data_IF_605426589535
#
_entry.id   IF_605426589535
#
_cell.length_a   1.000
_cell.length_b   1.000
_cell.length_c   1.000
_cell.angle_alpha   90.00
_cell.angle_beta   90.00
_cell.angle_gamma   90.00
#
_symmetry.space_group_name_H-M   'P 1'
#
loop_
_entity.id
_entity.type
_entity.pdbx_description
1 polymer ?
#
# COMPACT_ATOMS: atom_id res chain seq x y z
N UNK A 1 8.07 11.20 5.40
CA UNK A 1 7.03 12.41 5.23
C UNK A 1 7.40 13.34 6.83
N UNK A 2 7.25 14.24 6.06
CA UNK A 2 7.91 15.55 6.90
C UNK A 2 6.28 16.19 7.07
N UNK A 3 6.18 16.87 8.36
CA UNK A 3 4.99 17.49 8.69
C UNK A 3 5.40 19.33 8.20
N UNK A 4 4.69 20.02 8.03
CA UNK A 4 4.87 21.07 7.47
C UNK A 4 5.52 22.07 8.51
N UNK A 5 5.17 22.16 9.75
CA UNK A 5 5.90 23.00 10.47
C UNK A 5 7.18 22.40 10.60
N UNK A 6 7.67 21.29 10.39
CA UNK A 6 9.48 20.79 10.38
C UNK A 6 10.02 21.05 8.60
N UNK A 7 8.97 21.93 7.81
CA UNK A 7 9.74 21.93 6.84
C UNK A 7 10.94 23.33 6.47
N UNK A 8 10.91 23.85 7.64
CA UNK A 8 11.66 25.01 8.20
C UNK A 8 12.10 25.73 9.27
N UNK A 9 13.21 25.80 9.70
CA UNK A 9 13.61 25.94 10.97
C UNK A 9 12.62 27.27 11.68
N UNK A 10 12.62 28.21 10.72
CA UNK A 10 11.48 29.39 11.44
C UNK A 10 10.55 28.80 11.66
N UNK A 11 9.72 28.07 10.60
CA UNK A 11 8.31 27.42 10.69
C UNK A 11 8.44 26.27 12.50
N UNK A 12 9.38 26.21 12.57
CA UNK A 12 9.10 24.96 13.84
C UNK A 12 9.80 25.91 15.05
N UNK A 13 10.39 26.91 14.75
CA UNK A 13 10.67 27.67 16.37
C UNK A 13 9.17 28.34 16.55
N UNK A 14 8.35 28.95 15.34
CA UNK A 14 7.48 29.49 15.32
C UNK A 14 6.19 28.96 15.64
N UNK A 15 6.28 27.67 15.93
CA UNK A 15 4.88 27.02 16.13
C UNK A 15 3.72 27.53 17.07
N UNK A 16 4.32 27.68 18.10
CA UNK A 16 3.03 28.10 19.25
C UNK A 16 2.97 29.51 18.82
N UNK A 17 3.42 30.40 18.19
CA UNK A 17 2.79 31.74 17.66
C UNK A 17 1.36 31.25 16.49
N UNK A 18 1.68 30.34 15.63
CA UNK A 18 1.08 30.08 14.47
C UNK A 18 -0.34 29.04 15.19
N UNK A 19 -0.21 28.20 16.08
CA UNK A 19 -1.48 28.08 17.61
C UNK A 19 -2.29 29.68 17.72
N UNK A 20 -1.65 29.85 18.76
CA UNK A 20 -2.19 30.65 19.41
C UNK A 20 -3.02 31.98 18.72
N UNK A 21 -2.38 32.77 17.44
CA UNK A 21 -2.95 33.53 16.37
C UNK A 21 -4.66 32.88 15.81
N UNK A 22 -4.47 31.48 15.85
CA UNK A 22 -5.26 30.82 14.84
C UNK A 22 -6.32 29.65 15.55
N UNK A 23 -5.95 29.44 16.82
CA UNK A 23 -6.65 28.63 17.66
C UNK A 23 -8.37 29.49 17.79
N UNK A 24 -9.12 28.43 18.33
CA UNK A 24 -11.16 28.95 18.28
C UNK A 24 -10.51 28.01 19.77
N UNK A 25 -11.29 28.96 20.73
CA UNK A 25 -11.23 28.02 22.34
C UNK A 25 -12.18 27.06 22.32
N UNK A 26 -13.06 26.80 21.72
CA UNK A 26 -14.60 26.15 21.57
C UNK A 26 -13.62 24.79 21.01
N UNK A 27 -12.35 24.39 20.65
CA UNK A 27 -12.15 23.37 20.14
C UNK A 27 -10.70 22.75 21.17
N UNK A 28 -10.66 21.62 20.72
CA UNK A 28 -9.68 21.19 21.43
C UNK A 28 -8.34 21.35 20.63
N UNK A 29 -6.98 21.57 21.07
CA UNK A 29 -5.55 21.33 20.54
C UNK A 29 -5.67 20.78 18.60
N UNK A 30 -5.45 19.50 19.20
CA UNK A 30 -6.02 18.34 17.93
C UNK A 30 -7.00 19.30 16.54
N UNK A 31 -8.15 19.63 17.32
CA UNK A 31 -9.01 20.26 16.32
C UNK A 31 -8.43 21.12 15.59
N UNK A 32 -8.01 22.25 16.58
CA UNK A 32 -7.23 23.38 15.91
C UNK A 32 -6.19 23.01 15.07
N UNK A 33 -5.29 21.98 15.30
CA UNK A 33 -4.20 21.56 14.16
C UNK A 33 -4.60 21.14 13.29
N UNK A 34 -6.26 20.26 12.74
CA UNK A 34 -6.51 20.05 11.93
C UNK A 34 -6.92 20.70 10.87
N UNK A 35 -7.92 21.59 11.78
CA UNK A 35 -8.61 22.82 10.87
C UNK A 35 -7.33 23.67 10.38
N UNK A 36 -6.47 24.25 11.06
CA UNK A 36 -4.89 24.58 10.78
C UNK A 36 -4.50 24.53 9.33
N UNK A 37 -4.72 23.13 9.78
CA UNK A 37 -3.77 22.09 8.75
C UNK A 37 -4.24 22.39 6.88
N UNK A 38 -6.13 22.24 7.32
CA UNK A 38 -6.90 22.49 6.06
C UNK A 38 -6.64 23.97 5.79
N UNK A 39 -6.44 24.99 6.65
CA UNK A 39 -6.47 25.94 6.15
C UNK A 39 -5.18 26.69 5.58
N UNK A 40 -4.37 26.10 5.33
CA UNK A 40 -2.76 26.66 4.98
C UNK A 40 -2.39 26.75 6.15
N UNK A 41 -2.15 26.44 6.93
CA UNK A 41 -1.74 27.15 8.37
C UNK A 41 -0.61 25.97 8.38
N UNK A 42 0.79 26.36 8.92
CA UNK A 42 1.88 25.36 9.23
C UNK A 42 1.39 24.50 10.59
N UNK A 43 1.36 22.82 10.51
CA UNK A 43 1.12 22.35 12.01
C UNK A 43 2.02 20.84 12.33
N UNK A 44 2.03 20.31 12.50
CA UNK A 44 3.05 19.07 13.29
C UNK A 44 2.44 17.89 12.42
N UNK A 45 0.91 18.21 12.51
CA UNK A 45 0.17 16.68 11.77
C UNK A 45 0.51 16.93 10.55
N UNK A 46 0.53 15.41 10.20
CA UNK A 46 0.16 14.55 8.81
C UNK A 46 -1.02 13.95 8.86
N UNK A 47 -1.27 14.74 7.46
CA UNK A 47 -2.70 14.44 7.20
C UNK A 47 -3.01 13.19 6.55
N UNK A 48 -4.10 12.34 6.75
CA UNK A 48 -4.18 10.81 6.52
C UNK A 48 -5.68 10.59 5.75
N UNK A 49 -6.09 9.74 4.85
CA UNK A 49 -6.94 9.04 4.78
C UNK A 49 -7.61 8.06 4.98
N UNK A 50 -8.93 7.51 5.67
CA UNK A 50 -8.95 6.15 5.44
C UNK A 50 -10.03 6.04 4.34
N UNK A 51 -9.66 6.81 3.31
CA UNK A 51 -10.44 6.21 1.59
C UNK A 51 -9.52 5.84 0.62
N UNK A 52 -9.05 4.95 0.07
CA UNK A 52 -8.43 4.81 -0.82
C UNK A 52 -8.52 5.98 -2.26
N UNK A 53 -9.49 5.81 -2.31
CA UNK A 53 -10.01 6.68 -3.22
C UNK A 53 -9.46 8.16 -3.36
N UNK A 54 -9.63 8.81 -2.47
CA UNK A 54 -9.30 10.07 -1.62
C UNK A 54 -7.69 10.12 -1.80
N UNK A 55 -6.64 8.95 -1.47
CA UNK A 55 -5.19 9.04 -1.57
C UNK A 55 -5.13 8.97 -2.79
N UNK A 56 -5.51 7.71 -3.56
CA UNK A 56 -5.13 8.02 -5.24
C UNK A 56 -5.49 9.03 -5.88
N UNK A 57 -6.48 10.27 -5.38
CA UNK A 57 -7.15 11.59 -5.55
C UNK A 57 -5.68 12.39 -5.52
N UNK A 58 -4.96 12.23 -4.81
CA UNK A 58 -4.35 13.13 -4.01
C UNK A 58 -2.87 12.99 -4.68
N UNK A 59 -2.29 11.94 -4.84
CA UNK A 59 -2.08 10.82 -5.79
C UNK A 59 -0.95 11.47 -7.10
N UNK A 60 -2.63 11.99 -7.28
CA UNK A 60 -2.35 12.10 -8.81
C UNK A 60 -2.36 13.43 -9.94
N UNK A 61 -3.01 14.53 -8.02
CA UNK A 61 -2.57 15.79 -8.55
C UNK A 61 -1.30 16.86 -8.86
N UNK A 62 -0.27 16.22 -8.76
CA UNK A 62 0.82 16.71 -9.40
C UNK A 62 1.25 16.99 -11.09
N UNK A 63 1.60 18.12 -11.19
CA UNK A 63 2.00 18.36 -12.59
C UNK A 63 2.96 18.18 -12.92
N UNK A 64 3.94 17.18 -12.26
CA UNK A 64 5.22 16.78 -12.77
C UNK A 64 5.32 15.41 -13.75
N UNK A 65 6.33 15.22 -14.32
CA UNK A 65 6.20 13.79 -15.10
C UNK A 65 7.25 12.57 -14.58
N UNK A 66 6.43 12.03 -13.07
CA UNK A 66 7.04 11.67 -12.22
C UNK A 66 5.43 10.48 -12.00
N UNK A 67 6.26 8.91 -11.58
CA UNK A 67 5.10 8.30 -10.79
C UNK A 67 4.98 8.57 -9.47
N UNK A 68 3.44 8.21 -9.41
CA UNK A 68 3.13 8.69 -7.68
C UNK A 68 3.36 7.60 -7.16
N UNK A 69 2.80 7.63 -5.78
CA UNK A 69 3.00 6.52 -4.65
C UNK A 69 1.45 6.53 -3.60
N UNK A 70 0.78 5.62 -3.75
CA UNK A 70 -0.10 5.39 -2.28
C UNK A 70 0.65 4.41 -1.47
N UNK A 71 0.81 5.07 0.44
CA UNK A 71 1.42 4.85 1.16
C UNK A 71 -0.28 3.89 2.05
N UNK A 72 0.16 2.47 2.39
CA UNK A 72 -0.77 1.87 3.06
C UNK A 72 -0.19 1.97 4.56
N UNK A 73 -0.80 2.48 5.71
CA UNK A 73 -0.61 2.17 7.43
C UNK A 73 -1.57 1.30 7.66
N UNK A 74 -1.04 0.13 8.27
CA UNK A 74 -1.61 -0.43 9.35
C UNK A 74 -1.11 0.13 10.66
N UNK A 75 -1.82 0.26 11.91
CA UNK A 75 -1.82 0.84 13.02
C UNK A 75 -2.47 1.02 13.94
N UNK A 76 -1.58 0.73 15.01
CA UNK A 76 -2.79 1.40 16.43
C UNK A 76 -3.20 2.56 16.39
N UNK A 77 -4.48 3.09 16.40
CA UNK A 77 -4.86 4.44 16.34
C UNK A 77 -5.27 4.50 18.00
N UNK A 78 -4.72 6.03 18.57
CA UNK A 78 -4.99 6.38 20.01
C UNK A 78 -6.23 7.69 19.65
N UNK A 79 -7.34 7.12 20.66
CA UNK A 79 -8.59 8.57 20.99
C UNK A 79 -8.13 9.41 20.89
N UNK A 80 -8.34 10.50 20.27
CA UNK A 80 -7.90 12.16 20.58
C UNK A 80 -8.07 12.57 21.73
N UNK A 81 -8.51 11.91 23.11
CA UNK A 81 -8.76 12.12 24.55
C UNK A 81 -7.86 11.20 25.10
N UNK A 82 -6.79 10.10 24.53
CA UNK A 82 -5.95 9.75 25.19
C UNK A 82 -5.05 10.48 25.54
N UNK A 83 -3.84 10.30 26.92
CA UNK A 83 -2.84 11.35 27.22
C UNK A 83 -1.76 11.13 26.16
N UNK A 84 -1.60 10.16 25.11
CA UNK A 84 -0.25 10.16 24.32
C UNK A 84 -1.14 11.76 23.11
N UNK A 85 -2.04 11.22 22.55
CA UNK A 85 -2.82 12.36 21.24
C UNK A 85 -2.90 14.13 22.03
N UNK A 86 -3.02 14.01 23.72
CA UNK A 86 -3.37 15.42 24.44
C UNK A 86 -1.74 15.70 24.59
N UNK A 87 -1.26 14.90 24.67
CA UNK A 87 0.71 15.31 25.06
C UNK A 87 1.17 16.05 24.07
N UNK A 88 0.92 14.93 22.78
CA UNK A 88 1.78 15.05 21.55
C UNK A 88 1.09 16.40 21.10
N UNK A 89 0.02 16.65 20.72
CA UNK A 89 -0.65 17.85 20.55
C UNK A 89 -0.34 19.01 21.21
N UNK A 90 -0.31 18.88 22.49
CA UNK A 90 0.07 20.38 23.66
C UNK A 90 1.24 20.67 23.12
N UNK A 91 2.60 19.97 22.73
CA UNK A 91 3.59 20.69 22.61
C UNK A 91 3.04 21.57 21.26
N UNK A 92 2.43 21.61 20.29
CA UNK A 92 2.43 23.13 19.73
C UNK A 92 2.01 24.18 20.49
N UNK A 93 1.67 24.05 21.90
CA UNK A 93 0.86 25.22 22.63
C UNK A 93 2.17 25.85 23.20
N UNK A 94 3.22 25.07 23.23
CA UNK A 94 4.68 25.22 24.16
C UNK A 94 5.10 26.48 23.54
N UNK A 95 5.66 27.74 23.63
CA UNK A 95 6.42 28.22 23.53
C UNK A 95 8.36 27.58 23.78
N UNK A 96 8.27 27.49 25.18
CA UNK A 96 9.21 26.45 25.64
C UNK A 96 9.24 25.39 25.12
N UNK A 97 10.33 24.50 24.72
CA UNK A 97 11.08 23.26 24.61
C UNK A 97 11.13 22.20 25.14
N UNK A 98 12.24 23.21 26.95
CA UNK A 98 12.20 22.12 27.50
C UNK A 98 11.10 20.71 27.72
N UNK A 99 11.56 19.52 28.00
CA UNK A 99 10.52 18.57 28.48
C UNK A 99 10.19 18.86 29.59
N UNK A 100 10.95 18.70 30.94
CA UNK A 100 10.50 18.98 32.14
C UNK A 100 9.26 20.21 32.42
N UNK A 101 9.24 21.01 31.65
CA UNK A 101 8.35 22.47 31.69
C UNK A 101 7.21 22.14 30.63
N UNK A 102 7.69 21.37 29.83
CA UNK A 102 6.11 20.96 28.85
C UNK A 102 5.48 19.74 29.80
N UNK A 103 6.32 18.75 30.55
CA UNK A 103 5.30 18.00 31.26
C UNK A 103 4.47 18.65 32.49
N UNK A 104 5.07 19.41 33.19
CA UNK A 104 5.19 20.53 33.99
C UNK A 104 3.72 21.50 33.90
N UNK A 105 3.73 22.12 33.02
CA UNK A 105 2.46 22.73 32.36
C UNK A 105 2.04 21.53 31.53
N UNK A 106 1.55 20.74 30.70
CA UNK A 106 0.85 20.11 30.65
C UNK A 106 -0.01 19.27 31.97
N UNK A 107 0.52 19.16 33.01
CA UNK A 107 -0.18 18.22 34.34
C UNK A 107 -0.76 19.55 34.86
N UNK A 108 -0.12 20.54 34.71
CA UNK A 108 -1.00 21.35 35.63
C UNK A 108 -2.14 22.09 34.83
N UNK A 109 -2.21 22.17 33.56
CA UNK A 109 -3.71 22.23 32.43
C UNK A 109 -4.24 21.10 31.95
N UNK A 110 -4.31 19.71 32.48
CA UNK A 110 -4.61 18.74 31.98
C UNK A 110 -5.36 17.37 33.38
N UNK A 111 -6.29 17.11 33.35
CA UNK A 111 -6.88 16.12 34.31
C UNK A 111 -5.68 14.67 34.67
N UNK A 112 -4.65 15.21 33.50
CA UNK A 112 -3.78 13.65 33.52
C UNK A 112 -2.29 14.16 34.14
N UNK A 113 -1.89 13.46 34.86
CA UNK A 113 -0.60 13.41 35.57
C UNK A 113 0.40 12.60 34.74
N UNK A 114 1.42 13.10 34.21
CA UNK A 114 2.00 12.35 33.44
C UNK A 114 3.50 11.97 33.74
N UNK A 115 4.84 11.28 34.19
CA UNK A 115 5.99 11.66 34.53
C UNK A 115 6.78 11.77 33.72
N UNK A 116 8.53 11.89 33.61
CA UNK A 116 9.07 12.60 32.74
C UNK A 116 9.52 11.59 31.74
N UNK A 117 9.51 10.54 32.08
CA UNK A 117 10.44 9.16 31.37
C UNK A 117 9.03 8.70 30.33
N UNK A 118 7.68 8.36 30.99
CA UNK A 118 6.61 8.08 29.90
C UNK A 118 5.98 9.45 29.08
N UNK A 119 6.51 10.79 29.54
CA UNK A 119 6.58 11.85 28.37
C UNK A 119 6.99 11.80 27.22
N UNK A 120 8.45 11.38 27.56
CA UNK A 120 10.15 11.12 26.58
C UNK A 120 9.51 10.34 25.85
N UNK A 121 9.20 9.12 26.13
CA UNK A 121 8.68 7.73 25.26
C UNK A 121 7.15 7.89 24.27
N UNK A 122 6.43 8.67 25.29
CA UNK A 122 4.92 9.09 24.06
C UNK A 122 5.52 10.52 23.07
N UNK A 123 6.65 11.34 23.58
CA UNK A 123 6.99 12.65 22.33
C UNK A 123 8.40 11.99 21.42
N UNK A 124 8.55 11.10 21.63
CA UNK A 124 9.72 10.63 21.07
C UNK A 124 9.24 9.30 19.44
N UNK A 125 7.82 9.26 19.39
CA UNK A 125 7.48 8.27 18.98
C UNK A 125 6.00 8.98 17.96
N UNK A 126 5.91 8.49 16.86
CA UNK A 126 4.81 8.68 16.24
C UNK A 126 3.57 8.52 16.73
N UNK A 127 2.12 9.18 16.47
CA UNK A 127 1.10 8.99 17.16
C UNK A 127 0.25 8.83 16.07
N UNK A 128 -0.58 7.78 15.73
CA UNK A 128 -1.92 7.33 14.54
C UNK A 128 -3.11 7.53 15.61
N UNK A 129 -3.72 8.82 15.47
CA UNK A 129 -4.96 9.23 15.19
C UNK A 129 -6.33 8.77 15.20
N UNK A 130 -7.08 7.40 16.02
CA UNK A 130 -8.37 6.59 15.16
C UNK A 130 -8.92 6.88 14.20
N UNK A 131 -9.04 6.48 12.73
CA UNK A 131 -9.98 7.45 12.38
C UNK A 131 -11.20 7.42 12.92
N UNK A 132 -11.97 8.34 12.20
CA UNK A 132 -13.57 8.85 12.93
C UNK A 132 -14.02 9.00 13.95
N UNK A 133 -12.72 9.77 14.94
CA UNK A 133 -12.61 9.95 16.20
C UNK A 133 -13.09 11.31 16.96
N UNK A 134 -11.93 12.20 15.65
CA UNK A 134 -11.84 13.69 15.70
C UNK A 134 -13.50 14.37 15.25
N UNK A 135 -14.37 14.40 16.04
CA UNK A 135 -15.75 15.06 15.98
C UNK A 135 -15.41 16.76 15.31
N UNK A 136 -15.41 17.51 14.31
CA UNK A 136 -15.38 18.62 14.38
C UNK A 136 -16.24 19.09 12.48
N UNK A 137 -17.70 19.07 12.78
CA UNK A 137 -18.46 19.92 12.04
C UNK A 137 -18.26 21.14 11.34
N UNK A 138 -17.43 21.82 11.71
CA UNK A 138 -16.95 23.36 10.89
C UNK A 138 -15.76 22.67 10.10
N UNK A 139 -15.02 21.65 10.30
CA UNK A 139 -14.05 21.03 9.25
C UNK A 139 -14.68 20.12 8.28
N UNK A 140 -15.45 21.07 7.13
CA UNK A 140 -16.40 20.46 6.02
C UNK A 140 -15.01 19.02 5.32
N UNK A 141 -13.64 19.91 5.20
CA UNK A 141 -12.52 19.33 4.50
C UNK A 141 -12.31 18.17 5.10
N UNK A 142 -11.87 18.30 6.64
CA UNK A 142 -11.74 16.85 7.28
C UNK A 142 -12.45 15.59 6.80
N UNK A 143 -14.55 16.28 6.84
CA UNK A 143 -15.40 15.24 6.48
C UNK A 143 -15.33 14.10 5.49
N UNK A 144 -14.97 15.47 3.97
CA UNK A 144 -15.27 15.16 2.82
C UNK A 144 -13.81 14.07 2.26
N UNK A 145 -12.50 14.69 3.15
CA UNK A 145 -11.65 13.69 2.60
C UNK A 145 -11.33 12.01 3.38
N UNK A 146 -12.72 12.11 4.42
CA UNK A 146 -12.15 10.95 5.19
C UNK A 146 -11.08 10.95 6.53
N UNK A 147 -10.83 12.00 6.55
CA UNK A 147 -9.60 12.20 7.05
C UNK A 147 -9.05 11.72 8.31
N UNK A 148 -7.77 11.11 8.45
CA UNK A 148 -7.36 11.09 9.90
C UNK A 148 -5.89 11.83 9.63
N UNK A 149 -5.06 11.74 11.38
CA UNK A 149 -3.73 12.30 11.74
C UNK A 149 -2.95 11.62 11.95
N UNK A 150 -1.94 11.79 12.01
CA UNK A 150 -0.65 11.30 12.71
C UNK A 150 -0.03 12.22 13.08
N UNK A 151 0.70 12.27 14.75
CA UNK A 151 1.63 13.42 15.22
C UNK A 151 2.89 12.24 15.41
N UNK A 152 3.61 13.33 14.34
CA UNK A 152 5.31 12.87 13.98
C UNK A 152 6.09 13.11 15.48
N UNK A 153 6.97 12.42 15.62
CA UNK A 153 7.61 12.18 17.28
C UNK A 153 8.53 13.18 16.85
N UNK A 154 9.19 13.44 18.14
CA UNK A 154 10.25 14.59 18.52
C UNK A 154 11.86 14.25 18.75
N UNK A 155 12.46 14.49 18.50
CA UNK A 155 14.06 14.73 18.40
C UNK A 155 14.46 15.29 19.57
N UNK A 156 14.75 14.59 20.92
CA UNK A 156 14.93 15.19 22.35
C UNK A 156 16.50 14.73 22.70
N UNK A 157 16.80 16.13 22.95
CA UNK A 157 18.63 15.95 23.20
C UNK A 157 18.83 17.20 24.72
N UNK A 158 19.34 16.43 25.33
CA UNK A 158 19.75 16.93 26.87
C UNK A 158 18.57 17.84 27.24
N UNK A 159 17.37 16.93 27.29
CA UNK A 159 15.94 17.62 27.62
C UNK A 159 15.71 18.51 26.56
N UNK A 160 15.56 18.63 25.60
CA UNK A 160 14.93 19.78 24.45
C UNK A 160 14.56 19.14 23.68
N UNK A 161 13.30 19.29 22.95
CA UNK A 161 12.78 18.69 21.60
C UNK A 161 13.55 19.84 20.42
N UNK A 162 14.41 19.70 20.14
CA UNK A 162 14.90 20.22 18.72
C UNK A 162 14.60 20.13 17.27
N UNK A 163 14.03 18.94 17.23
CA UNK A 163 13.40 19.00 15.88
C UNK A 163 12.47 17.98 15.58
N UNK A 164 11.94 17.49 14.54
CA UNK A 164 10.61 16.50 14.38
C UNK A 164 11.39 15.48 13.67
N UNK A 165 11.01 14.09 14.47
CA UNK A 165 11.56 13.24 13.96
C UNK A 165 10.52 12.59 12.39
N UNK A 166 10.85 12.71 10.92
CA UNK A 166 10.03 12.28 10.05
C UNK A 166 9.56 10.98 9.93
N UNK A 167 8.50 10.96 9.50
CA UNK A 167 7.94 9.74 9.52
C UNK A 167 8.02 9.03 8.14
N UNK A 168 9.16 7.53 8.61
CA UNK A 168 9.87 7.37 7.60
C UNK A 168 8.66 6.53 6.50
N UNK A 169 8.87 6.24 5.05
CA UNK A 169 8.40 5.81 4.31
C UNK A 169 8.38 4.06 4.43
N UNK A 170 9.25 3.48 5.31
CA UNK A 170 9.92 2.40 5.44
C UNK A 170 8.89 1.64 6.36
N UNK A 171 8.28 2.81 7.15
CA UNK A 171 6.38 2.20 8.39
C UNK A 171 5.44 2.18 7.31
N UNK A 172 5.78 2.33 6.21
CA UNK A 172 4.11 1.92 5.59
C UNK A 172 3.80 0.14 5.66
N UNK A 173 2.93 -0.22 5.42
CA UNK A 173 2.51 -1.52 5.12
C UNK A 173 2.98 -1.95 3.62
N UNK A 174 2.56 -1.02 3.14
CA UNK A 174 2.62 -1.53 1.33
C UNK A 174 2.56 0.14 0.92
N UNK A 175 3.61 -0.13 -0.98
CA UNK A 175 3.20 0.93 -1.63
C UNK A 175 2.75 0.59 -2.45
N UNK A 176 2.19 0.92 -3.22
CA UNK A 176 1.37 1.08 -4.66
C UNK A 176 1.72 2.40 -5.62
N UNK A 177 2.60 1.53 -6.37
CA UNK A 177 3.11 2.86 -7.64
C UNK A 177 2.07 2.89 -8.64
N UNK A 178 1.58 4.34 -8.53
CA UNK A 178 1.01 4.74 -9.64
C UNK A 178 1.65 5.49 -10.76
N UNK A 179 1.50 4.81 -11.99
CA UNK A 179 2.44 4.74 -13.30
C UNK A 179 1.86 6.37 -13.47
N UNK A 180 3.01 7.24 -13.85
CA UNK A 180 2.48 8.73 -14.67
C UNK A 180 1.95 8.45 -16.10
N UNK A 181 1.65 6.82 -16.66
CA UNK A 181 0.80 7.41 -18.00
C UNK A 181 -0.44 7.42 -17.17
N UNK A 182 -0.53 7.04 -16.66
CA UNK A 182 -2.55 6.40 -16.60
C UNK A 182 -2.56 7.53 -15.45
N UNK A 183 -2.35 8.38 -15.32
CA UNK A 183 -2.49 9.74 -14.05
C UNK A 183 -4.05 10.18 -14.16
N UNK A 184 -3.99 10.60 -15.62
CA UNK A 184 -4.57 11.37 -16.49
C UNK A 184 -5.88 10.45 -16.40
N UNK A 185 -6.33 9.29 -16.58
CA UNK A 185 -7.47 8.39 -16.97
C UNK A 185 -7.53 8.55 -15.44
N UNK A 186 -6.93 7.89 -14.74
CA UNK A 186 -7.52 7.84 -13.30
C UNK A 186 -7.99 9.16 -12.63
N UNK A 187 -7.77 10.21 -12.35
CA UNK A 187 -8.37 11.66 -12.62
C UNK A 187 -9.56 11.87 -12.78
N UNK A 188 -9.69 11.22 -14.36
CA UNK A 188 -11.11 11.13 -15.47
C UNK A 188 -11.78 10.66 -14.51
N UNK A 189 -11.31 9.14 -14.00
CA UNK A 189 -12.57 8.71 -13.69
C UNK A 189 -13.14 8.62 -12.46
N UNK A 190 -11.75 9.32 -11.33
CA UNK A 190 -12.18 9.73 -9.70
C UNK A 190 -13.14 10.73 -10.21
N UNK A 191 -12.93 11.90 -10.95
CA UNK A 191 -14.35 13.25 -11.23
C UNK A 191 -15.28 12.35 -11.60
N UNK A 192 -15.75 11.46 -12.43
CA UNK A 192 -16.90 10.64 -12.77
C UNK A 192 -17.29 9.90 -11.17
N UNK A 193 -16.55 9.50 -10.47
CA UNK A 193 -17.33 8.76 -9.04
C UNK A 193 -17.43 9.97 -8.39
N UNK A 194 -17.31 11.52 -8.78
CA UNK A 194 -17.58 12.22 -7.50
C UNK A 194 -16.37 12.65 -6.49
N UNK A 195 -15.07 12.31 -6.81
CA UNK A 195 -14.23 12.67 -6.12
C UNK A 195 -14.00 14.19 -7.37
N UNK A 196 -14.03 14.85 -6.83
CA UNK A 196 -13.78 16.41 -7.21
C UNK A 196 -12.82 17.62 -6.51
N UNK A 197 -12.10 18.30 -6.84
CA UNK A 197 -11.64 19.60 -6.13
C UNK A 197 -12.17 20.17 -5.87
N UNK A 198 -13.27 20.54 -5.91
CA UNK A 198 -14.58 21.38 -5.28
C UNK A 198 -15.06 20.47 -4.30
N UNK A 199 -15.27 19.11 -3.85
CA UNK A 199 -15.89 18.19 -3.02
C UNK A 199 -14.70 18.33 -1.91
N UNK A 200 -13.48 18.25 -2.31
CA UNK A 200 -12.61 17.71 -1.26
C UNK A 200 -12.33 18.76 -0.73
N UNK A 201 -11.48 19.70 -1.76
CA UNK A 201 -10.71 20.96 -1.22
C UNK A 201 -11.39 22.20 -1.19
N UNK A 202 -13.03 21.94 -1.32
CA UNK A 202 -13.38 23.43 -1.49
C UNK A 202 -12.87 24.43 -2.58
N UNK A 203 -11.93 23.70 -3.67
CA UNK A 203 -11.45 24.55 -4.70
C UNK A 203 -11.65 24.60 -6.59
N UNK A 204 -11.98 25.87 -7.19
CA UNK A 204 -12.29 25.33 -8.25
C UNK A 204 -11.38 24.32 -9.14
N UNK A 205 -12.25 23.85 -10.37
CA UNK A 205 -11.08 22.97 -11.07
C UNK A 205 -9.79 23.28 -11.66
N UNK A 206 -8.91 22.67 -11.24
CA UNK A 206 -7.36 22.90 -12.02
C UNK A 206 -7.59 22.45 -12.89
N UNK A 207 -6.92 22.61 -14.40
CA UNK A 207 -6.18 21.87 -15.33
C UNK A 207 -5.01 21.64 -14.85
N UNK A 208 -4.16 20.29 -14.89
CA UNK A 208 -3.07 20.43 -14.68
C UNK A 208 -1.81 19.85 -16.34
N UNK A 209 -1.25 20.80 -16.36
CA UNK A 209 -0.39 20.91 -17.05
C UNK A 209 1.00 20.73 -17.30
N UNK A 210 1.27 19.51 -18.01
CA UNK A 210 3.16 19.01 -18.11
C UNK A 210 3.78 19.96 -18.74
N UNK A 211 5.10 19.95 -18.56
CA UNK A 211 6.14 20.12 -19.24
C UNK A 211 6.04 19.60 -20.62
N UNK A 212 6.29 20.45 -21.35
CA UNK A 212 6.56 20.07 -22.97
C UNK A 212 7.49 19.00 -22.95
N UNK A 213 7.16 17.99 -24.44
CA UNK A 213 8.15 16.62 -24.36
C UNK A 213 9.21 17.38 -25.25
N UNK A 214 10.39 16.61 -25.47
CA UNK A 214 11.62 17.12 -26.64
C UNK A 214 10.93 16.70 -28.10
N UNK A 215 11.36 17.31 -28.94
CA UNK A 215 10.75 16.68 -30.56
C UNK A 215 10.97 15.01 -30.55
N UNK A 216 12.71 14.66 -29.71
CA UNK A 216 12.86 13.77 -29.97
C UNK A 216 12.60 12.66 -28.82
N UNK A 217 11.25 12.82 -27.97
CA UNK A 217 11.36 12.05 -26.87
C UNK A 217 11.12 10.79 -27.10
N UNK A 218 10.70 10.07 -28.44
CA UNK A 218 11.22 8.64 -28.27
C UNK A 218 12.22 8.36 -29.46
N UNK A 219 12.85 6.93 -29.51
CA UNK A 219 13.49 6.40 -29.58
C UNK A 219 13.10 4.86 -30.05
N UNK A 220 13.25 4.43 -31.27
CA UNK A 220 13.20 3.26 -32.36
C UNK A 220 13.86 2.18 -31.62
N UNK A 221 13.58 1.34 -31.33
CA UNK A 221 14.73 0.02 -30.93
C UNK A 221 14.34 -0.97 -31.82
N UNK A 222 13.67 -1.59 -32.55
CA UNK A 222 12.96 -2.30 -33.40
C UNK A 222 12.27 -2.27 -34.67
N UNK A 223 12.25 -2.66 -35.72
CA UNK A 223 11.03 -2.43 -36.66
C UNK A 223 11.64 -3.73 -37.28
N UNK A 224 10.25 -4.05 -37.84
CA UNK A 224 10.02 -4.93 -38.92
C UNK A 224 8.62 -4.59 -40.00
N UNK A 225 9.00 -4.88 -41.31
CA UNK A 225 8.14 -4.89 -42.24
C UNK A 225 7.69 -6.33 -42.94
N UNK A 226 6.45 -6.67 -43.01
CA UNK A 226 5.84 -7.67 -43.75
C UNK A 226 4.88 -7.59 -44.62
N UNK A 227 4.81 -8.07 -45.44
CA UNK A 227 3.89 -8.39 -46.73
C UNK A 227 3.34 -9.42 -46.71
N UNK A 228 2.18 -9.49 -46.44
CA UNK A 228 1.03 -10.94 -46.62
C UNK A 228 -0.37 -10.73 -47.10
N UNK A 229 -1.36 -11.12 -46.70
CA UNK A 229 -2.56 -10.91 -47.27
C UNK A 229 -3.01 -9.25 -47.05
N UNK A 230 -2.21 -8.30 -46.18
CA UNK A 230 -2.54 -6.92 -46.03
C UNK A 230 -1.31 -6.65 -45.38
N UNK A 231 -0.83 -5.52 -45.61
CA UNK A 231 0.53 -4.71 -45.56
C UNK A 231 0.79 -4.51 -43.73
N UNK A 232 1.91 -4.69 -43.34
CA UNK A 232 1.79 -4.65 -41.63
C UNK A 232 3.10 -4.14 -41.45
N UNK A 233 3.06 -3.73 -40.39
CA UNK A 233 4.51 -2.38 -40.21
C UNK A 233 4.43 -2.67 -38.38
N UNK A 234 5.48 -2.85 -37.90
CA UNK A 234 5.58 -3.25 -36.60
C UNK A 234 6.75 -2.51 -35.70
N UNK A 235 7.00 -1.92 -34.71
CA UNK A 235 7.49 -0.99 -34.13
C UNK A 235 7.79 -1.04 -32.31
N UNK A 236 8.58 -0.82 -32.26
CA UNK A 236 9.38 -1.30 -30.68
C UNK A 236 9.58 0.61 -30.17
N UNK A 237 9.07 1.53 -29.57
CA UNK A 237 9.78 2.35 -29.70
C UNK A 237 10.02 2.73 -27.79
N UNK A 238 10.96 3.31 -27.41
CA UNK A 238 11.13 3.60 -26.15
C UNK A 238 11.22 5.20 -26.13
N UNK A 239 10.44 5.80 -24.57
CA UNK A 239 10.18 6.72 -24.31
C UNK A 239 11.12 7.50 -23.09
N UNK A 240 11.96 8.40 -23.89
CA UNK A 240 13.30 8.79 -23.14
C UNK A 240 12.57 9.72 -21.83
N UNK A 241 11.24 10.56 -21.82
CA UNK A 241 10.80 10.84 -20.78
C UNK A 241 9.42 10.34 -20.75
N UNK A 242 8.55 10.79 -19.45
CA UNK A 242 7.32 9.74 -19.51
C UNK A 242 5.67 10.38 -20.03
N UNK A 243 5.11 9.72 -21.07
CA UNK A 243 4.48 10.41 -21.57
C UNK A 243 2.53 9.97 -21.06
N UNK A 244 1.75 10.78 -21.40
CA UNK A 244 0.11 10.40 -20.61
C UNK A 244 -0.04 9.52 -21.95
N UNK A 245 -1.15 8.24 -21.18
CA UNK A 245 -1.79 7.75 -22.71
C UNK A 245 -2.23 8.40 -24.21
N UNK A 246 -3.07 10.07 -23.58
CA UNK A 246 -3.45 10.87 -24.55
C UNK A 246 -1.88 11.13 -25.78
N UNK A 247 -0.75 11.23 -25.10
CA UNK A 247 0.48 11.61 -25.76
C UNK A 247 1.09 10.38 -26.42
N UNK A 248 0.85 9.21 -26.21
CA UNK A 248 1.33 7.74 -26.62
C UNK A 248 -0.14 7.43 -27.82
N UNK A 249 -1.36 7.96 -27.77
CA UNK A 249 -2.39 7.63 -28.55
C UNK A 249 -2.10 8.44 -29.40
N UNK A 250 -1.75 9.80 -29.76
CA UNK A 250 -1.85 10.75 -30.34
C UNK A 250 -0.36 10.53 -31.33
N UNK A 251 0.78 10.05 -30.70
CA UNK A 251 2.22 9.66 -31.75
C UNK A 251 2.03 8.45 -32.51
N UNK A 252 0.94 7.03 -31.42
CA UNK A 252 0.21 6.22 -32.25
C UNK A 252 -0.11 5.96 -33.49
N UNK A 253 -1.04 7.15 -33.53
CA UNK A 253 -2.13 7.87 -34.70
C UNK A 253 -0.96 8.27 -36.10
N UNK A 254 0.16 9.66 -35.36
CA UNK A 254 0.89 9.45 -36.13
C UNK A 254 1.54 9.08 -37.09
N UNK A 255 2.21 7.72 -36.15
CA UNK A 255 2.94 6.66 -36.96
C UNK A 255 2.33 5.60 -37.83
N UNK A 256 0.66 5.44 -37.54
CA UNK A 256 0.09 4.62 -38.26
C UNK A 256 -0.52 5.39 -39.60
N UNK A 257 -0.27 6.44 -39.60
CA UNK A 257 -0.62 7.37 -40.40
C UNK A 257 0.11 7.49 -41.60
N UNK A 258 1.99 7.61 -40.95
CA UNK A 258 2.73 7.92 -41.65
C UNK A 258 3.32 6.46 -42.43
N UNK A 259 3.16 5.02 -41.82
CA UNK A 259 3.47 4.23 -41.88
C UNK A 259 2.90 3.66 -43.71
N UNK A 260 1.84 4.53 -43.80
CA UNK A 260 0.69 4.11 -45.16
C UNK A 260 0.51 2.56 -45.14
N UNK A 261 0.31 1.73 -43.75
CA UNK A 261 0.36 0.30 -44.51
C UNK A 261 -1.19 -0.33 -44.20
N UNK A 262 -1.48 -1.27 -43.88
CA UNK A 262 -3.33 -1.92 -43.72
C UNK A 262 -3.55 -1.94 -41.74
N UNK A 263 -2.29 -2.20 -41.43
CA UNK A 263 -2.52 -2.62 -39.89
C UNK A 263 -0.66 -2.05 -39.68
N UNK A 264 -0.36 -1.61 -38.22
CA UNK A 264 0.50 -1.42 -37.41
C UNK A 264 0.42 -1.48 -36.09
N UNK A 265 1.71 -2.47 -35.36
CA UNK A 265 1.93 -2.80 -33.99
C UNK A 265 2.60 -1.93 -33.56
N UNK A 266 2.57 -1.04 -32.66
CA UNK A 266 2.98 -0.21 -31.61
C UNK A 266 3.50 -0.44 -30.32
N UNK A 267 4.86 -0.88 -29.22
CA UNK A 267 4.96 -1.18 -28.36
C UNK A 267 5.97 -0.16 -27.97
N UNK A 268 5.06 0.38 -26.76
CA UNK A 268 5.66 1.44 -25.90
C UNK A 268 6.57 1.13 -24.68
N UNK A 269 8.10 1.22 -24.22
CA UNK A 269 8.31 1.16 -23.53
C UNK A 269 8.85 2.31 -22.67
N UNK A 270 9.08 2.26 -21.27
CA UNK A 270 9.86 3.02 -20.63
C UNK A 270 11.69 2.84 -21.67
N UNK A 271 12.22 4.25 -20.87
CA UNK A 271 13.82 3.95 -20.99
C UNK A 271 14.41 3.06 -20.12
N UNK A 272 15.24 1.96 -21.17
CA UNK A 272 15.90 1.15 -19.95
C UNK A 272 14.74 -0.04 -19.45
N UNK A 273 13.66 -0.34 -20.22
CA UNK A 273 12.71 -1.44 -20.02
C UNK A 273 13.38 -2.52 -20.83
N UNK A 274 13.39 -4.05 -20.36
CA UNK A 274 13.48 -5.38 -20.77
C UNK A 274 12.36 -5.40 -22.20
N UNK A 275 13.41 -6.38 -22.82
CA UNK A 275 12.52 -6.88 -24.13
C UNK A 275 11.13 -6.80 -24.02
N UNK A 276 9.83 -6.79 -24.60
CA UNK A 276 8.58 -7.24 -24.11
C UNK A 276 8.03 -6.58 -22.93
N UNK A 277 8.66 -6.01 -21.89
CA UNK A 277 7.97 -5.20 -20.81
C UNK A 277 6.72 -3.53 -21.43
N UNK A 278 6.25 -3.59 -21.74
CA UNK A 278 5.76 -2.63 -22.46
C UNK A 278 4.35 -1.94 -21.42
N UNK A 279 4.34 -0.73 -21.61
CA UNK A 279 3.76 0.20 -20.65
C UNK A 279 2.24 0.38 -21.75
N UNK A 280 2.26 0.38 -22.81
CA UNK A 280 1.09 0.16 -24.13
C UNK A 280 1.23 -0.44 -24.82
N UNK A 281 0.51 -1.49 -25.45
CA UNK A 281 0.54 -1.99 -26.97
C UNK A 281 -0.35 -1.47 -27.83
N UNK A 282 -0.20 -0.73 -28.77
CA UNK A 282 -0.99 -0.21 -29.73
C UNK A 282 -1.11 -1.03 -31.15
N UNK A 283 -2.38 -1.43 -31.58
CA UNK A 283 -2.40 -2.09 -32.57
C UNK A 283 -3.62 -1.41 -33.41
N UNK A 284 -2.85 -0.26 -34.75
CA UNK A 284 -3.61 0.01 -35.25
C UNK A 284 -3.84 -0.24 -36.65
N UNK A 285 -5.54 -0.37 -37.18
CA UNK A 285 -5.65 -1.18 -38.68
C UNK A 285 -6.59 -0.70 -39.11
N UNK A 286 -7.03 -0.54 -40.65
CA UNK A 286 -8.15 -0.71 -41.36
C UNK A 286 -9.05 -1.74 -40.68
N UNK A 287 -10.34 -0.49 -40.79
CA UNK A 287 -11.57 -1.85 -40.67
C UNK A 287 -11.67 -2.67 -41.59
N UNK A 288 -11.38 -2.69 -42.68
CA UNK A 288 -11.59 -3.28 -43.82
C UNK A 288 -10.91 -4.60 -44.05
N UNK A 289 -9.98 -4.87 -43.25
CA UNK A 289 -9.12 -6.00 -42.96
C UNK A 289 -9.43 -6.53 -41.47
N UNK A 290 -10.49 -6.26 -40.89
CA UNK A 290 -10.64 -7.13 -39.46
C UNK A 290 -11.47 -8.22 -39.81
N UNK A 291 -11.19 -9.11 -40.35
CA UNK A 291 -11.86 -10.66 -40.29
C UNK A 291 -11.09 -11.05 -39.54
N UNK A 292 -10.29 -11.03 -38.62
CA UNK A 292 -9.97 -11.56 -36.97
C UNK A 292 -10.64 -11.15 -36.30
N UNK A 293 -11.44 -10.46 -36.05
CA UNK A 293 -12.54 -10.42 -34.87
C UNK A 293 -11.71 -9.28 -33.94
N UNK A 294 -10.65 -8.48 -34.25
CA UNK A 294 -9.89 -7.40 -33.29
C UNK A 294 -11.16 -6.39 -33.15
N UNK A 295 -11.10 -6.10 -31.68
CA UNK A 295 -11.72 -5.38 -30.79
C UNK A 295 -11.38 -4.03 -30.39
N UNK A 296 -10.56 -3.29 -31.72
CA UNK A 296 -10.20 -2.22 -31.44
C UNK A 296 -11.71 -0.84 -31.70
N UNK A 297 -11.37 0.17 -31.71
CA UNK A 297 -12.51 1.27 -31.64
C UNK A 297 -12.09 2.14 -32.72
N UNK A 298 -12.82 2.81 -33.28
CA UNK A 298 -12.99 4.01 -34.57
C UNK A 298 -11.96 4.46 -33.62
N UNK A 299 -10.71 5.61 -34.50
CA UNK A 299 -10.13 6.36 -34.00
C UNK A 299 -9.36 7.17 -35.54
N UNK A 300 -10.20 8.08 -36.16
CA UNK A 300 -10.25 8.96 -37.47
C UNK A 300 -10.42 7.73 -38.26
N UNK A 301 -9.29 7.62 -38.97
CA UNK A 301 -9.28 6.86 -40.50
C UNK A 301 -8.59 5.38 -40.12
N UNK A 302 -8.80 4.88 -38.56
CA UNK A 302 -7.95 3.52 -38.66
C UNK A 302 -8.79 2.79 -37.03
N UNK A 303 -8.97 1.77 -36.78
CA UNK A 303 -9.51 1.06 -35.79
C UNK A 303 -8.05 1.11 -34.89
N UNK A 304 -8.64 1.43 -33.24
CA UNK A 304 -7.33 1.27 -32.13
C UNK A 304 -7.51 0.26 -31.77
N UNK A 305 -6.82 -0.78 -31.30
CA UNK A 305 -6.98 -1.35 -30.09
C UNK A 305 -5.74 -1.47 -29.12
N UNK A 306 -6.05 -1.35 -28.04
CA UNK A 306 -4.81 -0.65 -26.77
C UNK A 306 -4.63 -1.92 -26.02
N UNK A 307 -3.52 -2.79 -26.06
CA UNK A 307 -3.14 -4.02 -25.34
C UNK A 307 -2.65 -3.41 -23.73
N UNK A 308 -3.31 -3.40 -22.78
CA UNK A 308 -2.18 -3.03 -21.38
C UNK A 308 -1.79 -3.93 -20.11
N UNK A 309 -2.17 -5.28 -20.72
CA UNK A 309 -1.81 -6.63 -19.72
C UNK A 309 -0.57 -6.79 -19.79
N UNK A 310 -0.04 -5.90 -20.13
CA UNK A 310 1.81 -5.82 -19.88
C UNK A 310 2.36 -4.82 -19.29
N UNK A 311 1.34 -3.40 -18.85
CA UNK A 311 1.78 -2.56 -18.21
C UNK A 311 2.16 -2.89 -16.52
N UNK A 312 3.41 -2.73 -16.50
CA UNK A 312 4.16 -2.20 -15.27
C UNK A 312 4.22 -3.40 -14.37
N UNK A 313 5.27 -3.62 -13.74
CA UNK A 313 5.85 -5.28 -13.18
C UNK A 313 4.98 -6.03 -13.82
N UNK A 314 5.92 -6.56 -15.13
CA UNK A 314 5.33 -8.17 -15.80
C UNK A 314 5.47 -8.79 -15.01
N UNK A 315 4.78 -9.61 -14.52
CA UNK A 315 5.22 -11.09 -13.57
C UNK A 315 6.67 -11.57 -13.58
N UNK A 316 7.05 -11.40 -14.75
CA UNK A 316 7.99 -11.90 -15.05
C UNK A 316 9.70 -10.85 -14.74
N UNK A 317 9.22 -9.70 -14.48
CA UNK A 317 10.00 -8.99 -13.99
C UNK A 317 9.49 -8.98 -12.27
N UNK A 318 9.21 -9.41 -11.71
CA UNK A 318 8.35 -9.75 -10.69
C UNK A 318 9.43 -11.23 -9.59
N UNK A 319 9.18 -12.05 -10.90
CA UNK A 319 9.71 -13.19 -10.38
C UNK A 319 11.16 -13.26 -10.46
N UNK A 320 11.82 -12.30 -11.61
CA UNK A 320 12.98 -12.22 -11.45
C UNK A 320 13.83 -11.69 -10.68
N UNK A 321 13.15 -10.61 -10.09
CA UNK A 321 13.65 -9.43 -8.73
C UNK A 321 13.04 -10.00 -7.47
N UNK A 322 12.20 -11.11 -7.43
CA UNK A 322 11.37 -11.46 -6.12
C UNK A 322 12.81 -11.53 -5.02
N UNK A 323 14.01 -11.82 -5.00
CA UNK A 323 15.09 -12.06 -3.52
C UNK A 323 15.40 -10.24 -3.45
N UNK A 324 15.11 -8.89 -4.33
CA UNK A 324 15.59 -8.04 -4.10
C UNK A 324 14.40 -7.10 -3.43
N UNK A 325 13.39 -7.80 -3.33
CA UNK A 325 12.32 -7.18 -2.59
C UNK A 325 12.24 -7.03 -1.24
N UNK A 326 12.28 -6.08 -0.39
CA UNK A 326 11.93 -6.37 1.14
C UNK A 326 10.68 -6.35 1.62
N UNK A 327 10.20 -7.51 1.64
CA UNK A 327 8.86 -7.59 2.52
C UNK A 327 8.77 -7.09 3.78
N UNK A 328 7.33 -6.39 3.69
CA UNK A 328 6.68 -5.36 5.05
C UNK A 328 5.55 -6.28 5.55
N UNK A 329 6.10 -7.06 6.91
CA UNK A 329 5.00 -7.65 7.59
C UNK A 329 4.40 -6.95 8.51
N UNK A 330 3.36 -6.74 9.02
CA UNK A 330 2.70 -6.32 10.54
C UNK A 330 3.80 -6.61 11.48
N UNK A 331 4.32 -6.18 12.63
CA UNK A 331 4.95 -6.61 13.54
C UNK A 331 3.51 -7.54 14.54
N UNK A 332 4.93 -8.64 14.74
CA UNK A 332 3.86 -9.25 15.85
C UNK A 332 3.30 -8.36 17.00
N UNK A 333 2.14 -8.74 17.40
CA UNK A 333 1.19 -7.91 18.45
C UNK A 333 1.92 -8.17 19.88
N UNK A 334 1.80 -7.58 20.94
CA UNK A 334 2.88 -7.72 22.04
C UNK A 334 1.97 -8.93 22.57
N UNK A 335 0.31 -8.98 22.56
CA UNK A 335 -0.24 -10.25 23.16
C UNK A 335 -0.74 -11.40 22.11
N UNK A 336 0.11 -11.14 21.01
CA UNK A 336 0.27 -12.46 20.32
C UNK A 336 0.16 -14.02 20.57
N UNK A 337 -1.02 -14.65 20.76
CA UNK A 337 -1.26 -16.18 20.77
C UNK A 337 -0.21 -17.21 20.50
N UNK A 338 0.50 -17.36 21.96
CA UNK A 338 1.59 -18.66 20.88
C UNK A 338 0.52 -20.04 20.88
N UNK A 339 1.38 -20.74 19.33
CA UNK A 339 0.20 -21.50 18.66
C UNK A 339 1.64 -22.22 18.74
N UNK A 340 0.49 -23.87 19.16
CA UNK A 340 1.60 -24.76 19.06
C UNK A 340 0.92 -25.75 18.00
N UNK A 341 1.72 -26.21 17.02
CA UNK A 341 1.26 -27.89 16.66
C UNK A 341 2.12 -28.91 16.54
N UNK A 342 1.44 -30.30 16.72
CA UNK A 342 2.21 -31.40 17.06
C UNK A 342 1.68 -32.57 16.31
N UNK A 343 2.36 -32.48 15.73
CA UNK A 343 2.11 -34.28 15.25
C UNK A 343 2.39 -35.78 15.43
N UNK A 344 1.70 -37.08 15.60
CA UNK A 344 1.70 -38.16 15.93
C UNK A 344 1.03 -39.07 15.50
N UNK A 345 1.53 -40.43 15.48
CA UNK A 345 0.95 -41.36 15.00
C UNK A 345 0.42 -42.33 16.19
N UNK A 346 -0.79 -42.45 16.16
CA UNK A 346 -1.40 -43.48 17.25
C UNK A 346 -2.21 -44.87 16.54
N UNK A 347 -1.73 -45.76 17.05
CA UNK A 347 -1.91 -47.16 16.80
C UNK A 347 -1.79 -47.67 15.07
N UNK A 348 -0.93 -47.19 15.07
CA UNK A 348 -0.07 -47.30 13.40
C UNK A 348 -0.86 -46.93 12.17
N UNK A 349 -1.94 -46.06 12.26
CA UNK A 349 -3.27 -46.09 11.39
C UNK A 349 -3.87 -44.21 11.70
N UNK A 350 -3.16 -43.59 12.36
CA UNK A 350 -4.08 -42.88 12.77
C UNK A 350 -2.87 -41.20 12.98
N UNK A 351 -3.06 -40.40 11.87
CA UNK A 351 -2.39 -39.09 12.31
C UNK A 351 -3.10 -38.33 13.04
N UNK A 352 -2.44 -37.96 14.33
CA UNK A 352 -2.82 -37.15 15.52
C UNK A 352 -2.72 -35.81 14.95
N UNK A 353 -2.95 -34.78 14.85
CA UNK A 353 -2.29 -32.96 15.36
C UNK A 353 -3.32 -32.53 16.25
N UNK A 354 -2.17 -32.48 17.35
CA UNK A 354 -2.55 -31.57 18.40
C UNK A 354 -2.21 -30.05 18.30
N UNK A 355 -2.99 -29.40 18.31
CA UNK A 355 -2.84 -28.06 18.50
C UNK A 355 -4.05 -27.33 19.26
N UNK A 356 -3.07 -25.53 19.30
CA UNK A 356 -4.25 -25.05 20.06
C UNK A 356 -4.85 -23.86 19.23
N UNK A 357 -4.78 -24.22 17.92
CA UNK A 357 -5.28 -23.11 16.90
C UNK A 357 -6.95 -22.86 17.26
N UNK A 358 -7.69 -21.92 16.23
CA UNK A 358 -9.11 -21.80 16.79
C UNK A 358 -9.59 -22.57 15.70
N UNK A 359 -11.09 -23.16 15.96
CA UNK A 359 -11.82 -23.84 15.68
C UNK A 359 -11.90 -22.75 14.09
N UNK A 360 -12.22 -23.71 13.34
CA UNK A 360 -12.60 -23.11 11.70
C UNK A 360 -11.08 -22.37 10.72
N UNK A 361 -10.20 -22.54 11.39
CA UNK A 361 -8.64 -22.70 10.55
C UNK A 361 -8.45 -23.91 9.80
N UNK A 362 -8.40 -23.47 8.89
CA UNK A 362 -8.24 -24.08 7.31
C UNK A 362 -6.27 -24.87 7.12
N UNK A 363 -6.49 -26.23 7.42
CA UNK A 363 -5.22 -26.67 7.61
C UNK A 363 -4.97 -27.51 6.00
N UNK A 364 -3.82 -27.57 5.47
CA UNK A 364 -3.36 -28.64 4.49
C UNK A 364 -2.58 -29.64 5.01
N UNK A 365 -2.51 -30.92 4.79
CA UNK A 365 -1.44 -31.80 5.50
C UNK A 365 -1.48 -32.62 4.04
N UNK A 366 0.13 -33.15 3.78
CA UNK A 366 0.80 -33.53 2.66
C UNK A 366 1.57 -34.26 3.24
N UNK A 367 1.53 -35.83 2.88
CA UNK A 367 1.78 -37.40 3.37
C UNK A 367 2.16 -37.72 2.11
N UNK A 368 3.14 -38.82 2.76
CA UNK A 368 3.82 -39.79 2.14
C UNK A 368 3.85 -40.96 2.81
N UNK A 369 3.43 -42.68 2.77
CA UNK A 369 3.91 -43.24 3.45
C UNK A 369 4.97 -44.33 2.46
N UNK A 370 6.03 -45.02 3.15
CA UNK A 370 7.42 -45.69 2.91
C UNK A 370 7.59 -45.05 1.27
N UNK A 371 7.78 -43.44 1.28
CA UNK A 371 8.08 -43.09 -0.31
C UNK A 371 7.39 -43.22 -0.91
N UNK A 372 5.71 -43.75 -1.18
CA UNK A 372 4.75 -43.67 -2.06
C UNK A 372 4.46 -42.53 -2.50
N UNK A 373 3.09 -42.90 -3.08
CA UNK A 373 2.13 -41.36 -3.71
C UNK A 373 2.23 -40.69 -2.76
N UNK A 374 2.70 -39.78 -2.92
CA UNK A 374 2.15 -38.23 -1.64
C UNK A 374 0.47 -37.91 -2.12
N UNK A 375 0.09 -37.87 -0.54
CA UNK A 375 -1.21 -37.38 -0.98
C UNK A 375 -1.53 -36.16 0.21
N UNK A 376 -2.90 -35.55 -0.50
CA UNK A 376 -2.68 -34.19 0.34
C UNK A 376 -4.22 -34.04 0.99
N UNK A 377 -4.82 -34.05 1.94
CA UNK A 377 -5.85 -33.73 2.67
C UNK A 377 -5.86 -31.90 3.60
N UNK A 378 -7.01 -31.44 2.95
CA UNK A 378 -7.36 -30.32 3.57
C UNK A 378 -8.70 -30.52 4.94
N UNK A 379 -8.07 -30.03 5.99
CA UNK A 379 -8.50 -30.06 7.29
C UNK A 379 -9.08 -28.47 7.67
N UNK A 380 -10.27 -28.92 8.52
CA UNK A 380 -10.81 -28.10 9.43
C UNK A 380 -10.79 -27.95 11.03
N UNK A 381 -9.71 -27.04 11.50
CA UNK A 381 -9.92 -27.45 13.20
C UNK A 381 -11.07 -27.16 13.65
N UNK A 382 -11.55 -28.20 14.90
CA UNK A 382 -12.98 -28.44 15.02
C UNK A 382 -12.79 -28.97 16.48
N UNK A 383 -11.73 -29.03 16.78
CA UNK A 383 -11.25 -29.06 18.31
C UNK A 383 -9.66 -29.48 18.61
N UNK A 384 -9.57 -29.74 19.72
CA UNK A 384 -7.40 -29.96 19.93
C UNK A 384 -7.21 -30.97 19.19
N UNK A 385 -7.34 -32.16 19.26
CA UNK A 385 -7.01 -33.28 18.57
C UNK A 385 -7.69 -33.56 17.15
N UNK A 386 -7.45 -33.26 16.44
CA UNK A 386 -7.51 -33.72 15.03
C UNK A 386 -6.59 -35.27 14.75
N UNK A 387 -7.87 -35.86 14.70
CA UNK A 387 -7.60 -37.56 14.16
C UNK A 387 -8.06 -37.39 12.38
N UNK A 388 -6.63 -38.66 12.13
CA UNK A 388 -6.99 -38.67 10.54
C UNK A 388 -6.70 -40.10 9.85
N UNK A 389 -7.60 -40.77 9.74
CA UNK A 389 -7.53 -41.94 9.45
C UNK A 389 -6.69 -42.90 8.22
N UNK A 390 -5.47 -42.96 8.14
CA UNK A 390 -4.11 -43.08 7.50
C UNK A 390 -4.57 -44.46 6.49
N UNK A 391 -4.94 -44.55 5.35
CA UNK A 391 -5.60 -45.27 4.57
C UNK A 391 -4.26 -46.34 4.25
N UNK A 392 -4.18 -47.49 5.54
CA UNK A 392 -3.06 -48.33 5.10
C UNK A 392 -3.62 -49.62 4.85
N UNK A 393 -3.89 -50.02 3.66
CA UNK A 393 -4.26 -51.49 3.59
C UNK A 393 -2.84 -52.35 3.94
N UNK A 394 -2.08 -51.96 4.33
CA UNK A 394 -0.28 -53.10 4.46
C UNK A 394 0.05 -52.14 5.91
N UNK A 395 0.85 -52.93 6.20
CA UNK A 395 1.99 -52.56 7.16
C UNK A 395 2.74 -51.52 6.63
N UNK A 396 3.08 -50.32 7.45
CA UNK A 396 4.35 -49.49 6.48
C UNK A 396 5.23 -49.21 7.91
N UNK A 397 6.26 -48.38 7.45
CA UNK A 397 7.50 -48.65 8.56
C UNK A 397 7.82 -47.25 9.06
N UNK A 398 7.06 -45.97 7.57
CA UNK A 398 7.29 -44.89 7.82
C UNK A 398 6.12 -43.58 7.59
N UNK A 399 5.98 -43.09 7.81
CA UNK A 399 5.19 -41.77 7.27
C UNK A 399 6.08 -40.07 7.59
N UNK A 400 5.86 -39.87 6.40
CA UNK A 400 6.52 -38.57 6.57
C UNK A 400 6.05 -37.29 5.44
N UNK A 401 5.63 -36.12 6.26
CA UNK A 401 4.87 -34.92 5.32
C UNK A 401 4.97 -33.71 6.19
N UNK A 402 4.48 -33.04 5.63
CA UNK A 402 4.02 -31.55 6.61
C UNK A 402 3.03 -31.13 6.65
N UNK A 403 2.24 -30.34 7.69
CA UNK A 403 1.23 -29.75 7.97
C UNK A 403 1.28 -27.94 7.43
N UNK A 404 0.16 -27.94 6.54
CA UNK A 404 0.66 -26.43 6.09
C UNK A 404 -0.38 -25.42 6.54
N UNK A 405 -0.55 -24.44 7.65
CA UNK A 405 -1.98 -23.13 7.95
C UNK A 405 -1.31 -22.76 6.53
N UNK A 406 -2.17 -22.48 5.13
CA UNK A 406 -2.13 -20.80 4.39
C UNK A 406 -2.20 -20.09 4.10
N UNK A 407 -1.34 -18.94 3.62
CA UNK A 407 -1.23 -17.94 4.42
C UNK A 407 -3.11 -17.16 4.77
N UNK A 408 -2.88 -15.53 4.80
CA UNK A 408 -4.00 -15.30 5.86
C UNK A 408 -5.11 -14.89 5.14
N UNK A 409 -4.89 -14.20 4.15
CA UNK A 409 -5.77 -14.12 2.84
C UNK A 409 -7.10 -15.25 2.45
N UNK A 410 -6.33 -16.75 2.39
CA UNK A 410 -6.88 -17.66 1.53
C UNK A 410 -7.91 -18.53 2.94
N UNK A 411 -7.95 -17.86 4.31
CA UNK A 411 -8.61 -17.99 5.54
C UNK A 411 -9.75 -17.80 5.65
N UNK A 412 -10.70 -17.73 6.45
CA UNK A 412 -11.90 -17.93 6.82
C UNK A 412 -11.97 -16.52 7.18
N UNK A 413 -12.71 -15.65 7.03
CA UNK A 413 -12.94 -14.44 7.57
C UNK A 413 -13.10 -14.01 9.53
N UNK A 414 -13.74 -14.95 10.07
CA UNK A 414 -13.29 -15.35 11.27
C UNK A 414 -11.98 -15.61 11.93
N UNK A 415 -10.85 -16.56 11.42
CA UNK A 415 -9.93 -17.14 11.41
C UNK A 415 -9.10 -15.61 11.40
N UNK A 416 -9.67 -15.19 9.82
CA UNK A 416 -8.28 -13.67 9.87
C UNK A 416 -8.63 -12.30 11.14
N UNK A 417 -10.13 -12.66 11.42
CA UNK A 417 -10.10 -11.22 12.51
C UNK A 417 -9.47 -11.75 14.00
N UNK A 418 -9.37 -12.78 14.20
CA UNK A 418 -8.55 -13.49 15.32
C UNK A 418 -7.17 -13.60 15.54
N UNK A 419 -6.76 -13.96 14.42
CA UNK A 419 -5.11 -13.57 13.85
C UNK A 419 -4.46 -12.51 13.08
N UNK A 420 -5.36 -12.19 12.54
CA UNK A 420 -4.67 -11.01 12.04
C UNK A 420 -4.45 -11.37 10.04
N UNK A 421 -4.08 -10.09 9.63
CA UNK A 421 -4.36 -10.01 8.36
C UNK A 421 -2.88 -10.71 7.44
N UNK A 422 -1.79 -10.37 8.41
CA UNK A 422 -0.27 -10.82 8.31
C UNK A 422 -0.15 -12.49 9.47
N UNK A 423 -1.13 -12.40 10.26
CA UNK A 423 -1.01 -13.41 11.28
C UNK A 423 -0.35 -12.50 12.77
N UNK A 424 -0.39 -11.74 12.75
CA UNK A 424 0.63 -10.64 13.62
C UNK A 424 0.07 -11.04 14.89
N UNK A 425 -1.43 -11.72 14.92
CA UNK A 425 -2.12 -11.93 16.44
C UNK A 425 -1.41 -13.17 17.04
N UNK A 426 -0.78 -14.42 16.34
CA UNK A 426 -0.29 -15.33 16.46
C UNK A 426 1.67 -15.54 16.53
N UNK A 427 2.00 -16.64 16.91
CA UNK A 427 3.51 -16.76 17.10
C UNK A 427 3.71 -17.74 17.30
N UNK A 428 5.15 -18.53 17.45
CA UNK A 428 5.36 -19.48 17.81
C UNK A 428 5.93 -20.46 16.29
N UNK A 429 6.81 -21.80 16.86
CA UNK A 429 8.00 -22.55 15.93
C UNK A 429 7.05 -22.91 14.63
N UNK A 430 5.76 -23.15 14.73
CA UNK A 430 4.69 -23.66 13.68
C UNK A 430 4.29 -21.93 12.57
N UNK A 431 4.65 -21.07 12.94
CA UNK A 431 4.45 -20.01 12.43
C UNK A 431 5.59 -19.61 11.54
N UNK A 432 5.89 -19.95 10.45
CA UNK A 432 6.91 -19.48 9.19
C UNK A 432 6.82 -17.95 8.90
N UNK A 433 7.68 -16.95 9.07
CA UNK A 433 7.76 -15.51 8.97
C UNK A 433 9.56 -15.29 8.91
N UNK A 434 9.50 -14.54 7.63
CA UNK A 434 10.80 -14.04 7.38
C UNK A 434 10.92 -12.74 6.46
N UNK A 435 12.03 -12.04 6.91
CA UNK A 435 12.11 -10.71 6.08
C UNK A 435 12.11 -10.80 4.10
N UNK A 436 13.06 -12.43 4.00
CA UNK A 436 13.08 -12.92 2.82
C UNK A 436 11.22 -13.37 2.29
N UNK A 437 10.59 -13.60 2.77
CA UNK A 437 9.15 -14.23 2.46
C UNK A 437 8.13 -13.50 1.85
N UNK A 438 7.29 -13.06 0.99
CA UNK A 438 6.41 -12.17 1.29
C UNK A 438 4.90 -13.02 1.80
N UNK A 439 5.28 -14.56 2.07
CA UNK A 439 4.05 -14.95 2.46
C UNK A 439 4.00 -15.18 4.26
N UNK A 440 3.57 -15.14 5.04
CA UNK A 440 3.21 -15.89 6.19
C UNK A 440 2.20 -16.91 6.50
N UNK A 441 3.02 -17.85 6.73
CA UNK A 441 1.88 -19.45 6.77
C UNK A 441 2.46 -20.29 7.92
N UNK A 442 1.83 -20.73 8.30
CA UNK A 442 2.04 -22.00 9.31
C UNK A 442 3.08 -23.23 8.45
N UNK A 443 3.89 -23.29 8.75
CA UNK A 443 4.98 -24.82 8.42
C UNK A 443 4.79 -26.05 9.38
N UNK A 444 4.82 -27.22 9.22
CA UNK A 444 5.34 -28.22 10.12
C UNK A 444 5.89 -29.52 9.39
N UNK A 445 7.39 -29.85 9.54
CA UNK A 445 7.29 -31.54 8.70
C UNK A 445 7.46 -32.11 10.12
N UNK A 446 7.13 -33.66 9.37
CA UNK A 446 7.34 -34.66 10.72
C UNK A 446 7.50 -35.89 9.91
N UNK A 447 8.08 -36.56 10.78
CA UNK A 447 8.45 -37.93 10.15
C UNK A 447 8.22 -39.13 10.98
N UNK A 448 7.55 -39.81 11.21
CA UNK A 448 7.10 -40.66 12.16
C UNK A 448 7.15 -42.59 11.97
#
# INVERSE_FOLDING_TARGET
MLPSIARSKELFINEQKYYEENKKQQKSIVQNLAKMQHDGIPTRLLDFTTDPLVALFFATQENERTDSSVYVFIRNGYSPTSREVKLSSFVATQKNRCLEDIVKNFNKSNDITIGIESAKEILSRGIFIRPDTINDDDNCRMHEQKGTFAISGNQIENGYITSIIPLENDSSYEEIVVPFEYQEEIRNELEKKGYTRERLLGEEKKLIKYNELPKDNIREKKRKYKRGLYSNYSITLEMLNLMTVKEIKDRGYQIAKASKVDSVWIWFQRLNSEDGNNIITQHWYKESINEYGWKGKEYYEFMLEEIRGNSYISYAYFQSNFGRIKYKHLPIEDNAKLISLDVRLIDKNQLVIDTNLMKGTELLISYSVDGGLKREIKIIVKEQLIKIDIDTSHKFNTIEGNVTMPVSSVQPAEVRNVYGIDYEKIKGDFIERSDEDPLIFGYKEFKL
#
